data_IF_721661481741
#
_entry.id   IF_721661481741
#
_cell.length_a   1.000
_cell.length_b   1.000
_cell.length_c   1.000
_cell.angle_alpha   90.00
_cell.angle_beta   90.00
_cell.angle_gamma   90.00
#
_symmetry.space_group_name_H-M   'P 1'
#
loop_
_entity.id
_entity.type
_entity.pdbx_description
1 polymer ?
#
# COMPACT_ATOMS: atom_id res chain seq x y z
N UNK A 1 34.70 -41.77 72.47
CA UNK A 1 34.31 -41.82 71.05
C UNK A 1 33.46 -40.71 70.92
N UNK A 2 33.69 -40.02 69.54
CA UNK A 2 32.62 -38.84 69.64
C UNK A 2 31.67 -39.09 68.49
N UNK A 3 30.61 -38.90 69.20
CA UNK A 3 28.68 -39.15 68.24
C UNK A 3 28.47 -37.61 68.10
N UNK A 4 28.52 -37.59 66.58
CA UNK A 4 28.31 -36.56 66.02
C UNK A 4 26.45 -36.61 65.97
N UNK A 5 26.14 -35.71 66.62
CA UNK A 5 24.61 -35.74 66.15
C UNK A 5 24.35 -34.53 65.15
N UNK A 6 24.39 -34.81 63.84
CA UNK A 6 24.28 -33.95 62.45
C UNK A 6 22.73 -33.51 62.49
N UNK A 7 22.87 -31.98 62.43
CA UNK A 7 21.36 -31.64 61.97
C UNK A 7 21.51 -31.63 60.69
N UNK A 8 20.16 -32.22 59.98
CA UNK A 8 20.35 -31.91 58.95
C UNK A 8 19.50 -30.17 58.35
N UNK A 9 20.52 -29.47 58.03
CA UNK A 9 19.94 -28.15 57.15
C UNK A 9 19.56 -28.47 55.91
N UNK A 10 18.70 -28.80 56.09
CA UNK A 10 18.20 -29.10 54.32
C UNK A 10 16.47 -28.13 53.85
N UNK A 11 16.82 -26.73 54.77
CA UNK A 11 15.47 -25.97 54.21
C UNK A 11 16.47 -24.66 54.09
N UNK A 12 17.76 -24.62 52.61
CA UNK A 12 17.78 -23.52 52.40
C UNK A 12 18.12 -24.06 50.45
N UNK A 13 16.90 -24.21 49.61
CA UNK A 13 17.01 -23.66 48.51
C UNK A 13 16.37 -23.91 48.09
N UNK A 14 15.31 -23.76 48.39
CA UNK A 14 13.51 -23.46 47.59
C UNK A 14 13.23 -22.15 47.26
N UNK A 15 13.58 -21.23 46.88
CA UNK A 15 13.32 -19.37 47.36
C UNK A 15 14.09 -18.75 46.02
N UNK A 16 14.39 -19.68 44.63
CA UNK A 16 15.01 -18.54 43.77
C UNK A 16 14.27 -19.19 42.34
N UNK A 17 13.26 -19.42 42.06
CA UNK A 17 12.81 -19.98 40.49
C UNK A 17 11.29 -19.43 40.13
N UNK A 18 10.71 -18.45 41.34
CA UNK A 18 9.35 -17.70 40.95
C UNK A 18 9.86 -15.88 40.57
N UNK A 19 11.02 -15.50 40.47
CA UNK A 19 10.75 -14.77 39.97
C UNK A 19 11.64 -14.82 38.38
N UNK A 20 12.06 -15.82 37.77
CA UNK A 20 12.60 -15.70 36.65
C UNK A 20 11.89 -15.76 34.91
N UNK A 21 9.68 -16.47 35.28
CA UNK A 21 9.24 -16.32 34.79
C UNK A 21 9.04 -15.44 33.66
N UNK A 22 8.39 -14.28 34.51
CA UNK A 22 8.24 -12.97 33.59
C UNK A 22 9.16 -12.58 32.78
N UNK A 23 10.43 -12.42 32.72
CA UNK A 23 11.79 -12.14 32.53
C UNK A 23 12.15 -13.09 31.13
N UNK A 24 11.68 -14.33 31.55
CA UNK A 24 11.69 -15.43 30.14
C UNK A 24 10.28 -15.05 29.01
N UNK A 25 9.38 -14.92 29.65
CA UNK A 25 8.68 -14.04 28.36
C UNK A 25 8.51 -13.11 27.57
N UNK A 26 8.84 -11.87 28.83
CA UNK A 26 9.35 -11.07 27.69
C UNK A 26 10.86 -10.98 26.72
N UNK A 27 11.60 -12.28 27.31
CA UNK A 27 12.36 -12.05 26.64
C UNK A 27 12.21 -12.70 24.84
N UNK A 28 11.14 -14.02 25.39
CA UNK A 28 10.74 -14.96 24.27
C UNK A 28 10.09 -13.92 23.20
N UNK A 29 9.64 -12.69 23.95
CA UNK A 29 8.63 -11.88 23.31
C UNK A 29 9.51 -10.72 22.18
N UNK A 30 10.27 -10.01 22.88
CA UNK A 30 11.39 -9.43 22.31
C UNK A 30 12.09 -10.21 20.97
N UNK A 31 12.61 -11.42 21.42
CA UNK A 31 12.79 -12.25 20.28
C UNK A 31 12.32 -12.39 19.18
N UNK A 32 10.77 -12.91 19.26
CA UNK A 32 9.77 -12.71 18.30
C UNK A 32 10.12 -11.52 17.74
N UNK A 33 9.69 -10.18 18.36
CA UNK A 33 9.55 -9.19 17.47
C UNK A 33 11.08 -8.63 16.53
N UNK A 34 12.03 -9.03 17.36
CA UNK A 34 13.58 -8.67 16.29
C UNK A 34 13.23 -9.55 15.37
N UNK A 35 13.10 -11.12 14.78
CA UNK A 35 12.98 -11.96 14.20
C UNK A 35 11.76 -11.06 13.25
N UNK A 36 10.53 -10.88 13.30
CA UNK A 36 9.82 -10.48 12.44
C UNK A 36 10.52 -8.67 11.85
N UNK A 37 10.98 -7.98 12.55
CA UNK A 37 11.65 -6.97 12.40
C UNK A 37 12.97 -7.28 10.73
N UNK A 38 13.70 -8.32 11.59
CA UNK A 38 14.29 -8.85 10.48
C UNK A 38 13.73 -9.37 9.16
N UNK A 39 12.82 -10.42 9.38
CA UNK A 39 11.69 -10.49 7.81
C UNK A 39 11.76 -9.25 7.08
N UNK A 40 10.97 -8.44 7.95
CA UNK A 40 10.55 -7.18 7.66
C UNK A 40 11.72 -6.07 6.36
N UNK A 41 12.83 -6.38 6.87
CA UNK A 41 14.09 -5.91 6.70
C UNK A 41 14.76 -6.38 5.45
N UNK A 42 14.52 -7.83 5.64
CA UNK A 42 15.28 -8.40 3.95
C UNK A 42 14.21 -8.13 2.81
N UNK A 43 13.08 -7.91 3.64
CA UNK A 43 11.96 -8.19 1.65
C UNK A 43 12.65 -6.40 1.30
N UNK A 44 12.25 -5.50 1.96
CA UNK A 44 12.82 -4.39 1.86
C UNK A 44 14.42 -4.15 0.87
N UNK A 45 15.32 -5.22 0.95
CA UNK A 45 16.45 -5.21 0.60
C UNK A 45 16.65 -5.45 -1.14
N UNK A 46 15.44 -6.55 -0.61
CA UNK A 46 15.30 -7.50 -2.16
C UNK A 46 14.47 -6.90 -3.39
N UNK A 47 13.81 -5.56 -2.89
CA UNK A 47 13.12 -4.16 -3.62
C UNK A 47 14.42 -3.67 -4.23
N UNK A 48 14.86 -3.20 -3.57
CA UNK A 48 16.48 -1.77 -3.84
C UNK A 48 17.34 -2.64 -5.06
N UNK A 49 17.22 -3.78 -5.50
CA UNK A 49 18.43 -4.62 -5.73
C UNK A 49 18.15 -5.23 -7.43
N UNK A 50 16.48 -4.97 -7.93
CA UNK A 50 16.55 -5.26 -9.42
C UNK A 50 16.32 -4.09 -9.92
N UNK A 51 16.61 -3.06 -10.41
CA UNK A 51 16.66 -2.21 -11.86
C UNK A 51 17.52 -2.90 -12.17
N UNK A 52 17.37 -3.66 -13.55
CA UNK A 52 18.79 -3.76 -14.30
C UNK A 52 18.71 -2.23 -15.03
N UNK A 53 19.81 -1.48 -15.13
CA UNK A 53 19.94 -0.96 -15.78
C UNK A 53 20.79 -0.57 -17.20
N UNK A 54 19.86 -0.79 -17.68
CA UNK A 54 19.79 -0.68 -19.36
C UNK A 54 19.91 0.51 -19.94
N UNK A 55 20.81 1.70 -19.89
CA UNK A 55 20.70 2.25 -21.19
C UNK A 55 21.59 2.37 -21.55
N UNK A 56 21.60 1.43 -22.44
CA UNK A 56 22.15 0.97 -24.16
C UNK A 56 21.59 2.67 -24.64
N UNK A 57 21.98 2.76 -25.32
CA UNK A 57 22.10 3.73 -26.64
C UNK A 57 20.18 3.98 -26.72
N UNK A 58 19.94 5.75 -26.94
CA UNK A 58 19.00 6.35 -27.67
C UNK A 58 18.25 5.23 -28.64
N UNK A 59 17.18 4.73 -28.13
CA UNK A 59 16.34 4.55 -29.75
C UNK A 59 15.83 5.94 -29.98
N UNK A 60 16.48 6.59 -31.42
CA UNK A 60 15.82 7.13 -32.83
C UNK A 60 14.59 6.56 -32.92
N UNK A 61 13.41 6.13 -31.64
CA UNK A 61 11.93 6.07 -32.06
C UNK A 61 11.13 7.27 -32.88
N UNK A 62 11.47 6.98 -33.75
CA UNK A 62 10.35 8.47 -34.13
C UNK A 62 9.37 8.33 -34.32
N UNK A 63 8.83 9.18 -33.62
CA UNK A 63 7.63 9.90 -33.83
C UNK A 63 6.34 8.78 -33.66
N UNK A 64 6.41 8.91 -32.13
CA UNK A 64 4.97 8.01 -31.20
C UNK A 64 3.89 8.87 -31.36
N UNK A 65 3.25 8.78 -32.28
CA UNK A 65 2.01 9.60 -32.14
C UNK A 65 1.56 9.56 -31.14
N UNK A 66 1.46 11.14 -30.53
CA UNK A 66 0.56 11.26 -28.85
C UNK A 66 -0.33 10.34 -29.03
N UNK A 67 -0.46 9.32 -27.92
CA UNK A 67 -0.97 8.30 -28.17
C UNK A 67 -2.40 9.65 -26.76
N UNK A 68 -3.46 9.81 -27.47
CA UNK A 68 -4.48 11.10 -26.72
C UNK A 68 -4.98 10.49 -25.84
N UNK A 69 -4.84 10.90 -24.62
CA UNK A 69 -5.48 10.03 -23.38
C UNK A 69 -7.15 10.11 -23.96
N UNK A 70 -7.98 8.67 -23.62
CA UNK A 70 -9.25 9.15 -24.06
C UNK A 70 -9.60 7.85 -22.89
N UNK A 71 -11.02 9.03 -22.34
CA UNK A 71 -11.33 8.86 -21.03
C UNK A 71 -12.30 7.11 -21.25
N UNK A 72 -12.68 7.18 -22.25
CA UNK A 72 -13.37 6.04 -22.82
C UNK A 72 -12.83 4.48 -22.74
N UNK A 73 -11.57 4.60 -22.33
CA UNK A 73 -10.78 3.36 -21.92
C UNK A 73 -10.41 3.01 -20.42
N UNK A 74 -10.88 4.11 -19.44
CA UNK A 74 -10.88 3.96 -18.04
C UNK A 74 -12.00 3.28 -17.34
N UNK A 75 -11.21 2.54 -16.71
CA UNK A 75 -12.56 1.89 -16.21
C UNK A 75 -12.26 2.32 -14.12
N UNK A 76 -13.08 2.83 -13.96
CA UNK A 76 -13.09 2.74 -12.18
C UNK A 76 -13.19 1.74 -11.29
N UNK A 77 -11.61 1.38 -10.61
CA UNK A 77 -11.31 0.62 -9.82
C UNK A 77 -11.82 0.44 -8.06
N UNK A 78 -11.73 1.79 -7.87
CA UNK A 78 -11.76 2.12 -6.44
C UNK A 78 -11.81 3.43 -6.23
N UNK A 79 -12.13 4.29 -4.80
CA UNK A 79 -12.42 5.03 -4.53
C UNK A 79 -12.27 5.09 -2.64
N UNK A 80 -11.06 5.51 -2.23
CA UNK A 80 -10.59 4.78 -1.37
C UNK A 80 -10.28 6.61 -0.72
N UNK A 81 -10.84 6.75 0.64
CA UNK A 81 -10.33 8.09 1.47
C UNK A 81 -10.76 8.29 2.83
N UNK A 82 -10.40 9.10 3.34
CA UNK A 82 -10.44 9.37 4.80
C UNK A 82 -10.50 10.69 4.96
N UNK A 83 -11.84 10.86 5.72
CA UNK A 83 -12.71 12.40 6.30
C UNK A 83 -12.82 12.96 4.45
N UNK A 84 -12.49 13.90 4.58
CA UNK A 84 -12.41 14.64 3.06
C UNK A 84 -11.47 14.45 1.70
N UNK A 85 -10.57 13.30 1.95
CA UNK A 85 -9.64 13.46 1.35
C UNK A 85 -9.78 11.97 0.56
N UNK A 86 -10.33 11.97 -0.75
CA UNK A 86 -10.66 10.88 -1.85
C UNK A 86 -9.17 10.57 -3.20
N UNK A 87 -9.10 9.09 -3.17
CA UNK A 87 -7.99 8.60 -4.32
C UNK A 87 -8.82 7.68 -5.25
N UNK A 88 -8.76 8.30 -6.32
CA UNK A 88 -9.78 7.61 -7.33
C UNK A 88 -8.57 6.77 -7.79
N UNK A 89 -9.08 5.42 -8.20
CA UNK A 89 -8.11 4.58 -8.46
C UNK A 89 -8.74 4.37 -10.08
N UNK A 90 -8.10 4.44 -11.18
CA UNK A 90 -8.54 3.82 -12.57
C UNK A 90 -7.44 3.33 -13.00
N UNK A 91 -7.88 2.13 -14.38
CA UNK A 91 -7.34 1.54 -15.03
C UNK A 91 -7.49 1.61 -16.00
N UNK A 92 -6.99 2.17 -17.28
CA UNK A 92 -6.86 1.72 -18.93
C UNK A 92 -7.01 0.27 -19.06
N UNK A 93 -7.74 0.14 -20.41
CA UNK A 93 -7.62 -1.49 -20.99
C UNK A 93 -6.25 -1.93 -21.20
N UNK A 94 -5.28 -0.73 -21.50
CA UNK A 94 -3.64 -1.08 -20.79
C UNK A 94 -3.20 -1.84 -20.38
N UNK A 95 -4.41 -2.07 -19.17
CA UNK A 95 -3.64 -2.06 -18.01
C UNK A 95 -2.83 -1.16 -17.15
N UNK A 96 -3.12 0.27 -17.76
CA UNK A 96 -2.14 0.72 -16.88
C UNK A 96 -3.15 1.58 -16.00
N UNK A 97 -2.39 1.57 -14.60
CA UNK A 97 -2.94 2.44 -13.71
C UNK A 97 -2.79 3.58 -13.36
N UNK A 98 -3.88 4.28 -12.94
CA UNK A 98 -4.06 6.31 -12.23
C UNK A 98 -4.87 5.91 -11.09
N UNK A 99 -3.97 7.01 -10.42
CA UNK A 99 -4.47 7.38 -9.08
C UNK A 99 -4.89 9.10 -9.42
N UNK A 100 -6.16 9.37 -9.02
CA UNK A 100 -6.52 10.56 -9.29
C UNK A 100 -6.76 11.15 -7.95
N UNK A 101 -7.11 12.68 -7.60
CA UNK A 101 -7.85 13.38 -6.69
C UNK A 101 -8.56 14.10 -7.67
N UNK A 102 -9.68 14.98 -6.63
CA UNK A 102 -10.68 16.27 -7.26
C UNK A 102 -10.06 16.91 -7.63
N UNK A 103 -10.29 17.15 -8.77
CA UNK A 103 -9.59 18.48 -9.22
C UNK A 103 -8.18 18.52 -9.95
N UNK A 104 -7.93 16.81 -10.05
CA UNK A 104 -6.55 16.53 -11.07
C UNK A 104 -6.87 17.24 -12.55
N UNK A 105 -6.30 17.33 -13.06
CA UNK A 105 -5.76 17.63 -14.81
C UNK A 105 -5.38 16.77 -15.26
N UNK A 106 -5.73 16.06 -15.92
CA UNK A 106 -5.14 14.66 -17.31
C UNK A 106 -5.56 15.14 -18.66
N UNK A 107 -4.65 15.57 -19.59
CA UNK A 107 -4.65 16.34 -21.05
C UNK A 107 -5.42 17.17 -21.02
N UNK A 108 -6.63 17.11 -21.13
CA UNK A 108 -7.55 17.93 -21.25
C UNK A 108 -9.04 17.75 -20.66
N UNK A 109 -8.73 16.53 -19.51
CA UNK A 109 -10.00 16.31 -18.28
C UNK A 109 -9.92 16.95 -17.41
N UNK A 110 -10.69 17.26 -16.81
CA UNK A 110 -10.82 17.62 -15.29
C UNK A 110 -11.83 16.43 -14.04
N UNK A 111 -10.59 15.60 -13.21
CA UNK A 111 -11.72 14.87 -12.59
C UNK A 111 -12.45 15.15 -11.27
N UNK A 112 -13.98 15.03 -11.18
CA UNK A 112 -14.58 15.07 -10.76
C UNK A 112 -15.44 14.27 -9.88
N UNK A 113 -15.44 14.16 -8.03
CA UNK A 113 -16.00 13.26 -7.45
C UNK A 113 -16.93 13.84 -6.71
N UNK A 114 -18.30 13.76 -7.08
CA UNK A 114 -19.62 14.12 -6.42
C UNK A 114 -19.98 13.81 -5.31
N UNK A 115 -19.10 12.91 -4.95
CA UNK A 115 -19.37 11.68 -3.71
C UNK A 115 -20.12 10.35 -3.98
N UNK A 116 -20.15 9.29 -3.13
CA UNK A 116 -20.13 8.20 -3.47
C UNK A 116 -19.83 7.08 -4.25
N UNK A 117 -20.58 6.48 -5.19
CA UNK A 117 -19.58 5.37 -5.88
C UNK A 117 -19.59 5.94 -7.58
N UNK A 118 -19.75 7.22 -7.73
CA UNK A 118 -19.42 7.72 -9.08
C UNK A 118 -18.46 8.62 -9.09
N UNK A 119 -17.79 8.65 -10.33
CA UNK A 119 -16.57 9.92 -10.37
C UNK A 119 -16.59 10.57 -12.27
N UNK A 120 -17.10 11.68 -12.22
CA UNK A 120 -16.73 12.40 -13.64
C UNK A 120 -15.42 13.02 -13.85
N UNK A 121 -15.48 12.46 -15.03
CA UNK A 121 -14.19 13.54 -15.93
C UNK A 121 -14.81 14.54 -16.81
N UNK A 122 -14.80 15.85 -17.04
CA UNK A 122 -15.58 16.63 -17.76
C UNK A 122 -14.15 17.41 -18.48
N UNK A 123 -14.57 17.44 -19.89
CA UNK A 123 -13.57 18.03 -20.47
C UNK A 123 -13.89 19.83 -20.57
N UNK A 124 -12.61 19.83 -20.21
CA UNK A 124 -12.06 21.90 -19.88
C UNK A 124 -12.21 22.47 -20.71
N UNK A 125 -11.83 21.86 -22.57
CA UNK A 125 -12.02 22.21 -24.06
C UNK A 125 -13.25 21.90 -24.54
N UNK A 126 -13.54 20.94 -24.15
CA UNK A 126 -14.99 20.52 -24.86
C UNK A 126 -16.38 20.17 -24.37
N UNK A 127 -17.60 19.96 -24.82
CA UNK A 127 -18.65 19.82 -24.23
C UNK A 127 -19.22 18.30 -23.96
N UNK A 128 -18.05 17.55 -23.58
CA UNK A 128 -18.17 15.87 -23.03
C UNK A 128 -18.02 16.02 -21.33
N UNK A 129 -18.27 14.87 -21.18
CA UNK A 129 -18.23 14.57 -19.61
C UNK A 129 -18.57 12.76 -19.75
N UNK A 130 -17.82 12.42 -19.35
CA UNK A 130 -17.58 10.49 -18.67
C UNK A 130 -18.25 10.71 -17.12
N UNK A 131 -18.76 9.58 -16.81
CA UNK A 131 -19.58 9.31 -15.51
C UNK A 131 -19.11 8.11 -15.39
N UNK A 132 -18.23 7.69 -14.95
CA UNK A 132 -17.85 6.39 -14.19
C UNK A 132 -18.47 5.79 -13.04
N UNK A 133 -19.14 4.38 -12.99
CA UNK A 133 -19.84 4.09 -11.96
C UNK A 133 -19.10 2.78 -11.12
N UNK A 134 -18.79 2.88 -9.99
CA UNK A 134 -18.34 1.55 -9.20
C UNK A 134 -18.87 0.47 -9.42
N UNK A 135 -18.19 -0.25 -10.52
CA UNK A 135 -19.31 -1.65 -10.44
C UNK A 135 -20.29 -1.85 -11.76
N UNK A 136 -20.48 -0.31 -12.35
CA UNK A 136 -21.81 0.22 -13.20
C UNK A 136 -21.37 0.20 -14.25
N UNK A 137 -19.68 0.27 -14.96
CA UNK A 137 -19.41 1.17 -15.98
C UNK A 137 -19.28 2.48 -16.56
N UNK A 138 -19.14 2.93 -17.85
CA UNK A 138 -19.17 4.18 -18.16
C UNK A 138 -20.31 4.65 -18.83
N UNK A 139 -20.46 6.15 -18.79
CA UNK A 139 -21.45 6.51 -19.50
C UNK A 139 -21.09 7.74 -20.01
N UNK A 140 -21.11 8.55 -21.24
CA UNK A 140 -20.73 9.93 -21.56
C UNK A 140 -22.15 10.66 -22.15
N UNK A 141 -22.08 11.79 -21.33
CA UNK A 141 -22.51 13.24 -21.28
C UNK A 141 -22.02 14.17 -22.49
N UNK A 142 -23.08 14.87 -22.54
CA UNK A 142 -22.96 16.26 -23.39
C UNK A 142 -23.12 17.30 -22.89
N UNK A 143 -22.44 18.54 -22.18
CA UNK A 143 -22.59 19.51 -21.38
C UNK A 143 -23.45 20.61 -22.29
N UNK A 144 -24.69 20.92 -22.02
CA UNK A 144 -25.23 21.96 -22.64
C UNK A 144 -24.93 23.44 -21.80
#
# INVERSE_FOLDING_TARGET
MLDLNFKPEFERKKKRILSFVPSLVLAVLLVILLILYLKQRSELKSIKSETPIITEEAPEAASSAEKGFDPSQLILRGIVGKDSIYLILMEDLNSSGYIFREGDVISDWIVRYPGGDSVALVSIKGDRKYVFKLGGGIREETLR
#
